data_IF_336540994540
#
_entry.id   IF_336540994540
#
_cell.length_a   1.000
_cell.length_b   1.000
_cell.length_c   1.000
_cell.angle_alpha   90.00
_cell.angle_beta   90.00
_cell.angle_gamma   90.00
#
_symmetry.space_group_name_H-M   'P 1'
#
loop_
_entity.id
_entity.type
_entity.pdbx_description
1 polymer ?
#
# COMPACT_ATOMS: atom_id res chain seq x y z
N UNK A 1 -10.14 14.90 19.50
CA UNK A 1 -10.32 13.72 18.69
C UNK A 1 -9.75 13.63 17.33
N UNK A 2 -9.20 14.56 17.10
CA UNK A 2 -7.99 14.74 16.00
C UNK A 2 -6.65 13.75 16.59
N UNK A 3 -6.38 14.04 18.08
CA UNK A 3 -5.18 13.24 17.96
C UNK A 3 -5.59 11.80 18.43
N UNK A 4 -6.14 11.77 18.53
CA UNK A 4 -6.97 9.41 18.41
C UNK A 4 -7.03 9.38 17.02
N UNK A 5 -7.12 10.14 16.05
CA UNK A 5 -7.01 9.88 14.80
C UNK A 5 -5.57 9.45 13.72
N UNK A 6 -4.87 10.76 14.55
CA UNK A 6 -3.39 10.79 14.11
C UNK A 6 -2.73 9.12 14.62
N UNK A 7 -3.09 9.28 15.90
CA UNK A 7 -2.53 8.04 16.45
C UNK A 7 -2.66 6.67 15.60
N UNK A 8 -4.16 6.71 15.78
CA UNK A 8 -4.81 5.54 14.37
C UNK A 8 -4.09 5.26 13.23
N UNK A 9 -3.63 6.22 12.68
CA UNK A 9 -3.46 6.47 10.97
C UNK A 9 -1.78 5.98 11.21
N UNK A 10 -0.67 6.51 12.59
CA UNK A 10 0.26 5.94 12.38
C UNK A 10 0.33 4.48 12.66
N UNK A 11 -0.24 4.12 13.64
CA UNK A 11 -0.28 2.91 14.03
C UNK A 11 -0.67 1.83 13.02
N UNK A 12 -1.56 2.24 12.22
CA UNK A 12 -2.38 1.47 10.76
C UNK A 12 -0.65 1.30 10.03
N UNK A 13 -0.01 2.68 9.52
CA UNK A 13 0.93 2.58 9.09
C UNK A 13 2.32 2.07 9.37
N UNK A 14 2.41 1.95 10.45
CA UNK A 14 3.41 1.05 10.94
C UNK A 14 3.50 -0.46 10.76
N UNK A 15 1.66 -0.82 10.86
CA UNK A 15 1.78 -2.63 11.06
C UNK A 15 1.50 -2.56 9.31
N UNK A 16 1.45 -1.44 8.67
CA UNK A 16 1.22 -1.93 7.47
C UNK A 16 2.64 -2.32 6.67
N UNK A 17 3.77 -1.61 7.29
CA UNK A 17 5.36 -1.02 7.06
C UNK A 17 6.14 -2.51 7.63
N UNK A 18 5.53 -3.09 9.01
CA UNK A 18 5.99 -4.61 9.43
C UNK A 18 5.77 -5.40 8.78
N UNK A 19 4.35 -5.87 8.14
CA UNK A 19 3.95 -6.63 6.85
C UNK A 19 4.26 -6.38 5.73
N UNK A 20 5.15 -5.51 5.17
CA UNK A 20 5.88 -5.58 4.40
C UNK A 20 7.31 -5.82 4.48
N UNK A 21 7.97 -5.11 5.78
CA UNK A 21 9.27 -6.08 6.16
C UNK A 21 9.12 -7.50 6.00
N UNK A 22 7.42 -8.06 6.89
CA UNK A 22 7.53 -9.69 6.67
C UNK A 22 7.63 -10.25 5.16
N UNK A 23 6.81 -9.57 4.05
CA UNK A 23 6.79 -10.15 2.92
C UNK A 23 8.64 -9.84 2.18
N UNK A 24 9.50 -8.42 2.48
CA UNK A 24 10.35 -8.48 1.82
C UNK A 24 11.42 -9.43 3.06
N UNK A 25 11.08 -9.67 3.88
CA UNK A 25 11.97 -11.11 4.49
C UNK A 25 11.91 -12.54 4.15
N UNK A 26 10.81 -12.90 3.67
CA UNK A 26 10.05 -14.17 3.33
C UNK A 26 10.70 -14.01 1.83
N UNK A 27 10.69 -13.00 0.96
CA UNK A 27 10.90 -13.13 -0.52
C UNK A 27 12.47 -12.99 -0.75
N UNK A 28 13.20 -12.60 0.58
CA UNK A 28 14.68 -12.70 0.36
C UNK A 28 15.01 -14.18 0.87
N UNK A 29 14.49 -14.40 1.99
CA UNK A 29 15.04 -16.19 1.89
C UNK A 29 14.36 -16.90 0.79
N UNK A 30 13.47 -16.81 0.04
CA UNK A 30 13.05 -17.36 -1.00
C UNK A 30 14.06 -17.29 -2.30
N UNK A 31 14.61 -16.45 -2.29
CA UNK A 31 15.49 -16.27 -3.06
C UNK A 31 17.10 -16.70 -2.91
N UNK A 32 17.06 -16.64 -1.61
CA UNK A 32 18.39 -17.63 -1.38
C UNK A 32 17.93 -18.95 -1.53
N UNK A 33 17.33 -19.39 -1.12
CA UNK A 33 16.92 -20.84 -1.24
C UNK A 33 16.64 -21.33 -2.43
N UNK A 34 15.99 -20.40 -3.22
CA UNK A 34 16.03 -20.58 -4.79
C UNK A 34 17.43 -20.96 -5.53
N UNK A 35 17.85 -19.68 -4.99
CA UNK A 35 19.58 -19.92 -5.44
C UNK A 35 20.47 -21.26 -5.43
N UNK A 36 19.94 -21.95 -4.20
CA UNK A 36 20.83 -23.24 -3.84
C UNK A 36 19.92 -24.40 -4.81
N UNK A 37 19.11 -24.13 -4.95
CA UNK A 37 17.94 -25.15 -6.13
C UNK A 37 18.46 -25.11 -7.19
N UNK A 38 19.15 -23.59 -7.77
CA UNK A 38 19.08 -23.43 -9.06
C UNK A 38 19.74 -24.61 -10.16
N UNK A 39 20.46 -26.03 -9.44
CA UNK A 39 20.52 -26.91 -10.41
C UNK A 39 19.41 -27.86 -10.76
N UNK A 40 18.90 -27.57 -9.57
CA UNK A 40 17.66 -28.69 -9.75
C UNK A 40 16.38 -27.93 -10.80
N UNK A 41 16.43 -26.31 -10.94
CA UNK A 41 15.15 -25.93 -11.60
C UNK A 41 15.78 -25.79 -13.29
N UNK A 42 14.05 -26.38 -13.91
CA UNK A 42 14.16 -26.39 -15.28
C UNK A 42 14.33 -24.90 -15.71
N UNK A 43 14.92 -24.94 -16.52
CA UNK A 43 14.96 -23.96 -17.86
C UNK A 43 14.34 -22.25 -17.67
N UNK A 44 13.14 -23.11 -17.86
CA UNK A 44 11.96 -22.31 -17.94
C UNK A 44 11.03 -21.66 -17.50
N UNK A 45 11.40 -21.72 -16.16
CA UNK A 45 11.02 -21.05 -14.71
C UNK A 45 10.68 -19.56 -14.76
N UNK A 46 10.01 -18.65 -14.91
CA UNK A 46 9.77 -17.16 -15.03
C UNK A 46 9.70 -17.10 -13.15
N UNK A 47 11.12 -15.77 -13.28
CA UNK A 47 11.41 -15.89 -11.51
C UNK A 47 10.38 -14.31 -11.45
N UNK A 48 9.40 -13.96 -12.44
CA UNK A 48 8.84 -12.95 -12.35
C UNK A 48 8.22 -12.47 -10.62
N UNK A 49 7.21 -13.34 -10.55
CA UNK A 49 6.40 -13.38 -9.37
C UNK A 49 7.53 -12.71 -7.75
N UNK A 50 8.49 -13.52 -7.81
CA UNK A 50 9.63 -13.42 -6.49
C UNK A 50 9.55 -11.93 -7.03
N UNK A 51 9.92 -11.04 -8.20
CA UNK A 51 10.32 -9.87 -8.28
C UNK A 51 9.24 -9.26 -8.05
N UNK A 52 7.98 -9.25 -8.50
CA UNK A 52 6.93 -8.52 -8.38
C UNK A 52 7.08 -8.40 -6.40
N UNK A 53 6.92 -9.61 -5.99
CA UNK A 53 7.12 -9.67 -4.01
C UNK A 53 8.00 -8.84 -3.50
N UNK A 54 9.01 -8.44 -4.08
CA UNK A 54 10.08 -7.87 -3.79
C UNK A 54 9.79 -6.46 -3.78
N UNK A 55 9.18 -6.52 -5.26
CA UNK A 55 8.85 -4.62 -5.54
C UNK A 55 7.58 -4.41 -3.91
N UNK A 56 6.75 -5.34 -4.02
CA UNK A 56 5.93 -4.85 -3.00
C UNK A 56 6.16 -4.58 -1.43
N UNK A 57 7.15 -5.29 -1.02
CA UNK A 57 8.07 -5.18 0.16
C UNK A 57 8.97 -3.85 0.16
N UNK A 58 9.50 -3.68 -0.49
CA UNK A 58 10.47 -2.12 -0.62
C UNK A 58 9.34 -1.59 -0.92
N UNK A 59 8.59 -1.12 -2.24
CA UNK A 59 7.70 -0.12 -2.15
C UNK A 59 6.85 0.06 -0.69
N UNK A 60 6.80 -0.97 -0.18
CA UNK A 60 5.14 -0.69 0.94
C UNK A 60 6.22 0.20 2.20
N UNK A 61 7.64 -0.35 2.42
CA UNK A 61 8.78 0.47 3.44
C UNK A 61 8.76 1.60 2.49
N UNK A 62 8.60 2.41 1.27
CA UNK A 62 8.58 3.63 0.75
C UNK A 62 7.56 4.59 1.59
N UNK A 63 6.43 3.66 0.97
CA UNK A 63 5.33 4.05 0.91
C UNK A 63 4.67 4.52 2.96
N UNK A 64 5.74 3.81 3.19
CA UNK A 64 5.11 3.72 4.58
C UNK A 64 6.06 4.86 5.50
N UNK A 65 7.50 4.78 4.76
CA UNK A 65 7.93 6.24 4.87
C UNK A 65 7.97 7.57 4.58
N UNK A 66 7.14 7.78 3.54
CA UNK A 66 6.36 8.86 3.07
C UNK A 66 5.15 9.08 3.49
N UNK A 67 4.38 8.50 3.80
CA UNK A 67 2.88 8.53 4.97
C UNK A 67 3.12 9.05 6.08
N UNK A 68 4.44 8.40 6.49
CA UNK A 68 4.78 8.86 7.76
C UNK A 68 5.04 10.36 7.93
N UNK A 69 6.64 10.52 6.99
CA UNK A 69 6.78 12.32 6.97
C UNK A 69 5.92 13.02 6.41
N UNK A 70 4.91 12.65 5.37
CA UNK A 70 3.75 13.35 5.41
C UNK A 70 2.74 14.09 6.62
N UNK A 71 2.33 12.52 7.50
CA UNK A 71 2.16 13.11 9.12
C UNK A 71 2.37 14.26 9.93
N UNK A 72 3.91 13.83 9.87
CA UNK A 72 4.78 14.56 10.70
C UNK A 72 4.80 15.97 10.40
N UNK A 73 5.15 16.23 8.94
CA UNK A 73 4.50 17.57 8.48
C UNK A 73 3.50 18.59 8.66
N UNK A 74 2.47 17.72 8.80
CA UNK A 74 1.17 17.77 8.96
C UNK A 74 0.97 18.34 10.36
N UNK A 75 1.58 17.29 11.60
CA UNK A 75 1.36 18.05 12.66
C UNK A 75 2.32 18.53 13.19
N UNK A 76 3.36 18.99 12.74
CA UNK A 76 4.42 20.18 13.45
C UNK A 76 3.86 21.33 12.45
N UNK A 77 3.36 21.51 11.36
CA UNK A 77 2.57 22.89 10.99
C UNK A 77 1.32 22.80 11.34
N UNK A 78 0.46 22.09 12.33
CA UNK A 78 -0.53 22.85 12.65
C UNK A 78 0.09 23.14 14.20
N UNK A 79 0.62 22.72 14.99
CA UNK A 79 1.32 23.29 16.15
C UNK A 79 1.79 24.61 15.78
N UNK A 80 2.22 25.01 14.66
CA UNK A 80 3.31 26.57 14.06
C UNK A 80 2.03 27.72 14.08
N UNK A 81 1.07 26.93 13.83
CA UNK A 81 -0.31 27.89 13.09
C UNK A 81 -1.46 28.55 13.70
N UNK A 82 -1.00 27.88 14.90
CA UNK A 82 -2.22 27.98 16.40
C UNK A 82 -1.69 29.81 16.50
N UNK A 83 -0.58 29.82 16.89
CA UNK A 83 -0.07 31.60 17.02
C UNK A 83 0.36 32.47 16.08
N UNK A 84 -0.34 32.62 14.44
CA UNK A 84 -0.84 33.38 13.51
C UNK A 84 -1.87 33.15 12.70
N UNK A 85 -2.93 34.20 13.44
CA UNK A 85 -4.37 33.85 12.81
C UNK A 85 -4.56 34.35 11.13
N UNK A 86 -3.80 34.82 10.73
CA UNK A 86 -3.56 35.58 9.33
C UNK A 86 -3.11 34.16 8.31
N UNK A 87 -3.43 33.60 7.40
CA UNK A 87 -3.25 33.43 5.97
C UNK A 87 -4.21 31.92 5.77
N UNK A 88 -5.05 32.43 5.26
CA UNK A 88 -6.41 31.13 4.74
C UNK A 88 -5.95 30.73 3.57
N UNK A 89 -4.70 30.93 2.48
CA UNK A 89 -4.71 30.13 1.38
C UNK A 89 -4.04 28.81 1.91
N UNK A 90 -2.58 28.52 2.19
CA UNK A 90 -1.91 27.65 2.60
C UNK A 90 -2.63 26.16 2.87
N UNK A 91 -3.98 26.49 3.20
CA UNK A 91 -4.46 25.04 3.89
C UNK A 91 -4.90 23.97 2.40
N UNK A 92 -4.81 24.58 1.23
CA UNK A 92 -5.12 23.76 0.13
C UNK A 92 -4.25 22.72 -0.65
N UNK A 93 -2.99 22.63 0.22
CA UNK A 93 -2.25 21.73 -0.81
C UNK A 93 -1.99 20.67 0.27
N UNK A 94 -1.77 20.06 1.17
CA UNK A 94 -1.55 19.33 2.08
C UNK A 94 -2.35 18.06 2.38
N UNK A 95 -4.07 17.93 1.80
CA UNK A 95 -4.90 17.41 1.92
C UNK A 95 -4.53 16.29 0.63
N UNK A 96 -4.30 17.43 -0.40
CA UNK A 96 -4.43 16.50 -1.91
C UNK A 96 -3.03 15.42 -1.86
N UNK A 97 -1.76 15.95 -1.16
CA UNK A 97 -0.70 15.21 -1.53
C UNK A 97 -0.89 14.10 -0.46
N UNK A 98 -1.90 14.02 0.64
CA UNK A 98 -2.15 12.88 1.81
C UNK A 98 -2.79 12.09 0.97
N UNK A 99 -3.90 12.06 -0.04
CA UNK A 99 -4.83 11.52 -0.69
C UNK A 99 -3.92 10.71 -1.69
N UNK A 100 -3.59 11.77 -2.28
CA UNK A 100 -2.18 11.10 -3.41
C UNK A 100 -1.47 9.89 -2.46
N UNK A 101 -0.54 10.06 -1.67
CA UNK A 101 0.19 9.14 -0.78
C UNK A 101 -0.89 8.00 -0.63
N UNK A 102 -2.03 8.16 -0.13
CA UNK A 102 -2.94 7.54 0.59
C UNK A 102 -3.49 6.10 -0.79
N UNK A 103 -3.65 7.00 -1.62
CA UNK A 103 -3.80 5.98 -2.75
C UNK A 103 -2.64 5.00 -3.28
N UNK A 104 -1.61 5.59 -3.71
CA UNK A 104 -0.66 4.80 -3.96
C UNK A 104 -0.31 3.32 -2.90
N UNK A 105 -0.12 3.81 -1.64
CA UNK A 105 -0.24 2.54 -0.63
C UNK A 105 -1.37 1.40 -0.77
N UNK A 106 -2.85 1.84 -1.12
CA UNK A 106 -3.29 1.36 -1.30
C UNK A 106 -3.23 0.35 -2.91
N UNK A 107 -3.29 0.76 -3.80
CA UNK A 107 -3.28 0.62 -5.14
C UNK A 107 -2.41 -0.12 -5.26
N UNK A 108 -0.74 0.06 -5.10
CA UNK A 108 0.44 -0.75 -5.25
C UNK A 108 0.00 -2.51 -5.13
N UNK A 109 -0.20 -2.38 -3.56
CA UNK A 109 -0.44 -4.21 -2.79
C UNK A 109 -1.76 -4.79 -3.79
N UNK A 110 -2.73 -4.21 -3.97
CA UNK A 110 -3.45 -4.57 -4.93
C UNK A 110 -3.34 -4.98 -6.09
N UNK A 111 -2.54 -4.01 -6.83
CA UNK A 111 -2.13 -4.97 -8.28
C UNK A 111 -0.70 -5.29 -8.30
N UNK A 112 -0.60 -5.64 -7.36
CA UNK A 112 0.57 -6.75 -7.06
C UNK A 112 -0.21 -8.24 -6.81
N UNK A 113 -1.25 -8.25 -5.88
CA UNK A 113 -2.10 -9.03 -5.63
C UNK A 113 -2.81 -9.80 -6.91
N UNK A 114 -3.46 -9.07 -7.57
CA UNK A 114 -4.04 -9.15 -8.48
C UNK A 114 -3.41 -9.85 -9.80
N UNK A 115 -2.29 -9.46 -10.04
CA UNK A 115 -0.99 -9.51 -10.72
C UNK A 115 -0.70 -11.55 -10.17
N UNK A 116 -0.05 -11.47 -8.99
CA UNK A 116 0.42 -12.80 -8.47
C UNK A 116 -0.44 -13.84 -8.41
N UNK A 117 -2.03 -13.41 -8.37
CA UNK A 117 -3.22 -14.17 -8.06
C UNK A 117 -3.39 -14.85 -9.62
N UNK A 118 -3.71 -14.11 -10.75
CA UNK A 118 -3.47 -13.95 -12.41
C UNK A 118 -2.72 -15.04 -12.86
N UNK A 119 -1.45 -14.86 -12.41
CA UNK A 119 0.33 -15.52 -12.50
C UNK A 119 -0.08 -16.72 -12.08
N UNK A 120 -0.34 -17.05 -11.12
CA UNK A 120 -0.66 -18.68 -10.54
C UNK A 120 -1.89 -19.33 -10.92
N UNK A 121 -3.58 -18.63 -10.64
CA UNK A 121 -3.61 -19.46 -11.40
C UNK A 121 -3.34 -20.11 -13.03
N UNK A 122 -2.73 -18.71 -13.92
CA UNK A 122 -2.54 -19.53 -15.32
C UNK A 122 -1.68 -20.22 -15.16
N UNK A 123 -0.55 -20.67 -14.44
CA UNK A 123 0.52 -21.62 -13.71
C UNK A 123 -0.30 -22.61 -13.53
N UNK A 124 -1.37 -22.93 -12.71
CA UNK A 124 -1.65 -24.01 -12.14
C UNK A 124 -2.78 -24.34 -13.43
N UNK A 125 -3.69 -23.80 -14.56
CA UNK A 125 -4.27 -24.15 -15.37
C UNK A 125 -3.63 -24.71 -16.27
N UNK A 126 -2.48 -24.06 -16.89
CA UNK A 126 -1.88 -24.60 -18.12
C UNK A 126 -1.22 -25.82 -17.85
N UNK A 127 -0.83 -26.35 -16.48
CA UNK A 127 -0.35 -28.20 -16.48
C UNK A 127 -0.65 -28.77 -17.46
N UNK A 128 -1.85 -28.98 -17.77
CA UNK A 128 -2.72 -29.62 -18.39
C UNK A 128 -2.29 -29.85 -20.27
N UNK A 129 -1.40 -29.20 -20.64
CA UNK A 129 -0.90 -28.77 -21.93
C UNK A 129 0.80 -28.44 -22.57
N UNK A 130 1.35 -29.24 -22.62
CA UNK A 130 2.38 -29.42 -23.54
C UNK A 130 3.54 -29.00 -22.87
N UNK A 131 4.45 -29.58 -23.57
CA UNK A 131 6.27 -29.94 -23.31
C UNK A 131 7.14 -28.20 -22.77
N UNK A 132 6.87 -27.21 -23.09
CA UNK A 132 6.96 -25.78 -23.08
C UNK A 132 6.50 -25.28 -22.25
N UNK A 133 5.72 -25.80 -20.78
CA UNK A 133 4.61 -24.89 -19.65
C UNK A 133 6.02 -23.95 -19.50
N UNK A 134 5.21 -22.72 -18.94
CA UNK A 134 5.80 -21.71 -17.87
C UNK A 134 5.26 -21.92 -16.54
N UNK A 135 6.61 -22.98 -15.86
CA UNK A 135 6.27 -22.66 -14.79
C UNK A 135 6.92 -22.14 -13.43
N UNK A 136 5.99 -21.30 -12.78
CA UNK A 136 6.25 -20.69 -11.12
C UNK A 136 7.28 -21.08 -10.64
N UNK A 137 8.34 -20.66 -9.84
CA UNK A 137 9.09 -21.09 -8.76
C UNK A 137 7.86 -21.65 -7.89
N UNK A 138 6.94 -21.19 -7.54
CA UNK A 138 5.67 -21.93 -6.39
C UNK A 138 5.04 -23.07 -6.79
N UNK A 139 4.59 -22.53 -8.10
CA UNK A 139 3.85 -24.35 -8.54
C UNK A 139 4.97 -25.37 -8.42
N UNK A 140 6.29 -25.01 -8.88
CA UNK A 140 7.45 -26.36 -9.39
C UNK A 140 7.33 -26.89 -7.86
N UNK A 141 7.22 -25.56 -6.62
CA UNK A 141 8.18 -26.10 -5.36
C UNK A 141 7.25 -26.82 -4.78
N UNK A 142 5.60 -26.30 -5.26
CA UNK A 142 4.35 -27.02 -3.98
C UNK A 142 4.10 -28.15 -4.88
N UNK A 143 4.75 -28.48 -6.19
CA UNK A 143 3.60 -29.31 -6.64
C UNK A 143 4.56 -30.47 -7.47
N UNK A 144 6.21 -30.53 -7.98
CA UNK A 144 6.68 -31.03 -8.29
C UNK A 144 7.88 -31.66 -7.52
N UNK A 145 8.74 -31.14 -6.57
CA UNK A 145 10.27 -31.13 -6.09
C UNK A 145 10.08 -31.66 -5.09
N UNK A 146 10.55 -33.01 -4.60
CA UNK A 146 10.67 -33.56 -3.36
C UNK A 146 11.89 -32.56 -2.64
N UNK A 147 11.85 -31.94 -1.81
CA UNK A 147 12.84 -31.82 -0.90
C UNK A 147 12.69 -30.76 0.56
N UNK A 148 13.32 -30.64 1.21
CA UNK A 148 12.79 -29.28 2.64
C UNK A 148 12.90 -28.28 2.04
N UNK A 149 13.99 -27.63 1.10
CA UNK A 149 14.36 -26.40 0.53
C UNK A 149 13.46 -26.33 -0.14
N UNK A 150 12.43 -26.99 -1.36
CA UNK A 150 11.46 -27.06 -2.07
C UNK A 150 10.05 -26.43 -1.26
N UNK A 151 9.95 -27.71 -0.24
CA UNK A 151 8.99 -27.11 0.41
C UNK A 151 8.86 -26.10 1.78
N UNK A 152 9.87 -25.59 1.82
CA UNK A 152 9.89 -24.18 2.42
C UNK A 152 9.83 -23.37 1.58
N UNK A 153 10.43 -23.55 0.34
CA UNK A 153 10.07 -22.56 -0.73
C UNK A 153 8.65 -21.88 -1.15
N UNK A 154 8.13 -23.55 -1.29
CA UNK A 154 6.76 -23.50 -1.30
C UNK A 154 5.84 -22.22 -0.53
N UNK A 155 5.97 -22.50 0.88
CA UNK A 155 5.52 -22.27 2.36
C UNK A 155 5.55 -20.60 2.16
N UNK A 156 6.98 -20.07 1.91
CA UNK A 156 7.30 -19.18 2.15
C UNK A 156 6.65 -17.70 0.92
N UNK A 157 6.57 -18.54 -0.53
CA UNK A 157 5.91 -17.87 -1.35
C UNK A 157 4.47 -17.04 -1.00
N UNK A 158 3.66 -18.72 -0.55
CA UNK A 158 2.53 -18.88 -0.48
C UNK A 158 2.17 -17.59 0.65
N UNK A 159 2.99 -17.93 1.80
CA UNK A 159 3.26 -17.32 2.94
C UNK A 159 2.59 -15.63 2.28
N UNK A 160 4.08 -15.33 1.75
CA UNK A 160 4.42 -14.02 1.26
C UNK A 160 3.09 -13.52 0.77
N UNK A 161 2.11 -14.26 -0.49
CA UNK A 161 0.95 -14.25 -0.98
C UNK A 161 -0.39 -13.69 -0.08
N UNK A 162 -0.64 -14.39 0.77
CA UNK A 162 -1.35 -14.35 2.00
C UNK A 162 -1.42 -13.33 3.08
N UNK A 163 -0.04 -12.68 3.01
CA UNK A 163 0.63 -11.39 4.06
C UNK A 163 0.17 -10.04 2.95
N UNK A 164 -0.25 -10.44 1.77
CA UNK A 164 -0.20 -9.29 1.20
C UNK A 164 -2.12 -8.70 1.43
N UNK A 165 -3.13 -10.02 1.75
CA UNK A 165 -3.92 -9.42 1.81
C UNK A 165 -4.73 -8.69 2.80
N UNK A 166 -4.32 -9.34 4.20
CA UNK A 166 -4.45 -8.09 5.28
C UNK A 166 -3.32 -6.90 5.15
N UNK A 167 -2.52 -6.49 3.98
CA UNK A 167 -2.16 -5.47 4.22
C UNK A 167 -3.15 -4.65 2.93
N UNK A 168 -3.57 -4.78 2.18
CA UNK A 168 -4.63 -4.34 1.44
C UNK A 168 -5.75 -4.08 2.60
N UNK A 169 -6.48 -5.14 3.40
CA UNK A 169 -7.75 -4.60 4.46
C UNK A 169 -7.09 -3.52 5.07
N UNK A 170 -5.87 -3.39 5.72
CA UNK A 170 -5.31 -2.34 6.86
C UNK A 170 -5.47 -0.74 5.84
N UNK A 171 -4.85 -1.19 4.61
CA UNK A 171 -4.48 -0.14 3.25
C UNK A 171 -5.96 0.76 3.17
N UNK A 172 -6.83 -0.05 2.92
CA UNK A 172 -8.52 0.19 2.58
C UNK A 172 -9.01 0.66 3.97
N UNK A 173 -8.92 0.19 5.10
CA UNK A 173 -9.11 0.66 6.26
C UNK A 173 -8.67 2.38 6.27
N UNK A 174 -6.97 2.95 5.84
CA UNK A 174 -6.90 3.53 6.59
C UNK A 174 -7.45 4.49 5.12
N UNK A 175 -7.07 4.44 4.39
CA UNK A 175 -7.53 5.09 2.60
C UNK A 175 -9.03 5.64 2.99
N UNK A 176 -9.63 5.32 3.98
CA UNK A 176 -11.23 5.30 3.87
C UNK A 176 -11.32 6.77 5.09
N UNK A 177 -10.32 6.13 6.48
CA UNK A 177 -10.32 7.61 7.08
C UNK A 177 -9.82 8.41 6.42
N UNK A 178 -8.40 8.17 5.73
CA UNK A 178 -8.27 10.06 5.09
C UNK A 178 -9.32 10.58 4.40
N UNK A 179 -10.32 9.59 3.09
CA UNK A 179 -11.24 10.37 2.24
C UNK A 179 -11.86 11.02 3.30
N UNK A 180 -12.57 10.18 4.78
CA UNK A 180 -13.35 10.82 5.49
C UNK A 180 -12.96 11.76 5.93
N UNK A 181 -11.94 12.44 6.48
CA UNK A 181 -11.13 13.46 7.02
C UNK A 181 -10.91 14.62 5.61
N UNK A 182 -10.74 13.86 4.50
CA UNK A 182 -10.88 15.11 3.27
C UNK A 182 -12.30 15.63 3.09
N UNK A 183 -13.28 14.66 3.05
CA UNK A 183 -14.65 15.20 2.63
C UNK A 183 -15.05 15.72 3.21
N UNK A 184 -14.86 15.57 5.11
CA UNK A 184 -15.05 16.61 6.16
C UNK A 184 -14.74 18.23 6.38
N UNK A 185 -13.49 17.95 5.90
CA UNK A 185 -12.35 19.04 5.79
C UNK A 185 -13.21 20.56 4.73
N UNK A 186 -13.55 19.53 3.95
CA UNK A 186 -14.13 20.00 2.35
C UNK A 186 -15.69 20.83 2.70
N UNK A 187 -16.26 20.25 3.31
CA UNK A 187 -17.39 20.39 3.45
C UNK A 187 -17.22 21.70 4.70
N UNK A 188 -16.70 22.33 5.95
CA UNK A 188 -16.55 22.94 6.50
C UNK A 188 -16.07 23.84 5.69
N UNK A 189 -15.32 24.07 5.22
CA UNK A 189 -14.82 25.41 4.13
C UNK A 189 -16.12 25.59 3.07
N UNK A 190 -16.85 24.95 2.57
CA UNK A 190 -18.19 25.35 1.61
C UNK A 190 -19.17 26.09 2.68
N UNK A 191 -19.19 25.45 4.11
CA UNK A 191 -19.69 26.10 4.96
C UNK A 191 -19.40 27.84 5.06
N UNK A 192 -18.22 27.50 5.40
CA UNK A 192 -17.61 29.05 6.04
C UNK A 192 -17.75 29.75 4.64
N UNK A 193 -17.19 29.72 3.48
CA UNK A 193 -17.16 30.25 2.25
C UNK A 193 -18.18 31.14 2.07
N UNK A 194 -19.86 30.39 2.27
CA UNK A 194 -20.98 30.44 2.11
C UNK A 194 -21.92 31.68 3.13
N UNK A 195 -21.19 31.76 4.05
CA UNK A 195 -21.67 32.47 4.97
C UNK A 195 -20.85 34.50 4.80
N UNK A 196 -19.80 33.91 4.55
CA UNK A 196 -18.76 35.25 3.86
C UNK A 196 -19.37 36.09 2.65
N UNK A 197 -19.87 35.17 1.86
CA UNK A 197 -20.49 35.59 0.49
C UNK A 197 -22.24 36.29 0.56
N UNK A 198 -22.85 35.61 1.74
CA UNK A 198 -23.89 36.51 2.14
C UNK A 198 -24.15 37.74 2.74
N UNK A 199 -22.98 37.76 3.70
CA UNK A 199 -23.19 38.73 4.28
C UNK A 199 -22.68 40.47 3.52
N UNK A 200 -21.80 39.84 2.03
CA UNK A 200 -21.48 41.23 1.20
C UNK A 200 -22.71 41.32 0.35
N UNK A 201 -23.47 40.65 0.50
CA UNK A 201 -24.69 40.65 -0.70
C UNK A 201 -25.73 41.81 -0.27
N UNK A 202 -25.86 42.20 1.52
CA UNK A 202 -26.89 42.99 2.00
C UNK A 202 -26.05 44.14 2.20
N UNK A 203 -25.20 44.59 2.00
CA UNK A 203 -24.80 46.11 1.59
C UNK A 203 -24.61 47.08 0.71
N UNK A 204 -25.63 46.61 -0.48
CA UNK A 204 -25.50 46.87 -1.65
C UNK A 204 -26.77 47.46 -1.91
N UNK A 205 -27.87 47.51 -1.65
CA UNK A 205 -29.14 48.00 -1.42
C UNK A 205 -29.33 49.32 -1.05
N UNK A 206 -28.68 50.32 -0.99
CA UNK A 206 -28.89 51.69 -0.18
C UNK A 206 -28.76 52.76 -0.88
N UNK A 207 -29.25 53.20 -2.22
CA UNK A 207 -29.15 53.64 -2.95
C UNK A 207 -30.63 54.23 -3.99
#
# INVERSE_FOLDING_TARGET
MMSKLFVTLYALNFLIGALCTSILGLTSHSIVVKDRLEFYLPPNIKSIGIGVLMWAGVGGIVDMLLFGAGLIIGALKNNKHQDRHEKNERRLEYPNSLLFVATIVFLRPLVILIYTFIEHNRSVNNVTSSENELVTPESWACDVSPGEDARSLCSDLRAARYVLIPVIVLAAGMFRIVLWVYLRTRRIRKEVGRETTGSLGEVGDLR
#
